data_IF_779403620376
#
_entry.id   IF_779403620376
#
_cell.length_a   1.000
_cell.length_b   1.000
_cell.length_c   1.000
_cell.angle_alpha   90.00
_cell.angle_beta   90.00
_cell.angle_gamma   90.00
#
_symmetry.space_group_name_H-M   'P 1'
#
loop_
_entity.id
_entity.type
_entity.pdbx_description
1 polymer ?
#
# COMPACT_ATOMS: atom_id res chain seq x y z
N UNK A 1 -23.10 -61.64 -7.02
CA UNK A 1 -21.93 -61.46 -7.66
C UNK A 1 -21.32 -60.05 -7.65
N UNK A 2 -20.76 -59.42 -6.24
CA UNK A 2 -19.61 -58.38 -6.46
C UNK A 2 -19.27 -57.84 -7.58
N UNK A 3 -19.58 -56.74 -7.15
CA UNK A 3 -17.96 -55.74 -7.02
C UNK A 3 -18.19 -54.35 -7.69
N UNK A 4 -17.44 -53.40 -6.67
CA UNK A 4 -17.13 -52.57 -6.95
C UNK A 4 -16.91 -50.98 -6.90
N UNK A 5 -17.04 -50.88 -5.49
CA UNK A 5 -17.30 -49.01 -4.99
C UNK A 5 -15.66 -48.68 -5.13
N UNK A 6 -15.67 -47.49 -5.79
CA UNK A 6 -14.15 -47.12 -6.39
C UNK A 6 -14.57 -45.76 -5.84
N UNK A 7 -14.10 -45.82 -4.65
CA UNK A 7 -13.67 -44.16 -3.85
C UNK A 7 -12.56 -43.90 -4.50
N UNK A 8 -12.87 -42.49 -4.93
CA UNK A 8 -12.05 -41.26 -5.40
C UNK A 8 -11.86 -40.36 -3.94
N UNK A 9 -11.06 -40.33 -3.38
CA UNK A 9 -10.48 -39.87 -2.12
C UNK A 9 -10.01 -38.52 -3.37
N UNK A 10 -11.05 -37.65 -3.22
CA UNK A 10 -10.80 -36.11 -3.43
C UNK A 10 -9.65 -35.44 -2.19
N UNK A 11 -8.67 -35.46 -2.67
CA UNK A 11 -7.74 -34.60 -1.91
C UNK A 11 -7.77 -32.95 -2.01
N UNK A 12 -8.84 -32.58 -1.47
CA UNK A 12 -8.89 -31.20 -1.38
C UNK A 12 -7.68 -30.31 -0.96
N UNK A 13 -6.87 -30.27 -2.34
CA UNK A 13 -5.54 -29.12 -1.85
C UNK A 13 -5.94 -27.91 -1.51
N UNK A 14 -6.50 -27.63 -0.08
CA UNK A 14 -6.47 -26.59 0.22
C UNK A 14 -5.24 -25.14 -0.09
N UNK A 15 -5.44 -24.57 -1.42
CA UNK A 15 -4.54 -23.76 -1.76
C UNK A 15 -5.18 -22.00 -0.57
N UNK A 16 -4.19 -22.09 0.46
CA UNK A 16 -3.53 -20.91 0.91
C UNK A 16 -3.65 -19.95 -0.18
N UNK A 17 -4.68 -19.08 -0.48
CA UNK A 17 -3.58 -17.67 -1.07
C UNK A 17 -2.75 -17.09 -0.56
N UNK A 18 -2.03 -17.34 -1.44
CA UNK A 18 -0.38 -16.41 -0.57
C UNK A 18 -1.14 -15.24 -0.39
N UNK A 19 -0.75 -15.08 0.76
CA UNK A 19 -1.08 -13.42 1.54
C UNK A 19 0.18 -11.97 0.96
N UNK A 20 -0.50 -11.56 0.39
CA UNK A 20 0.41 -10.76 -0.49
C UNK A 20 0.46 -9.95 0.76
N UNK A 21 1.85 -9.93 1.56
CA UNK A 21 1.95 -9.03 2.70
C UNK A 21 2.88 -7.84 2.07
N UNK A 22 2.25 -6.90 1.29
CA UNK A 22 1.80 -5.16 0.80
C UNK A 22 2.26 -4.22 2.33
N UNK A 23 3.11 -4.26 2.66
CA UNK A 23 3.33 -3.01 3.80
C UNK A 23 2.65 -2.08 3.44
N UNK A 24 1.42 -1.03 3.99
CA UNK A 24 0.98 0.16 3.73
C UNK A 24 1.83 1.12 4.03
N UNK A 25 1.81 2.07 3.05
CA UNK A 25 2.43 3.26 3.59
C UNK A 25 1.56 4.66 3.95
N UNK A 26 1.94 5.11 5.07
CA UNK A 26 1.26 5.51 6.16
C UNK A 26 -0.05 6.57 5.21
N UNK A 27 0.84 7.36 4.28
CA UNK A 27 0.06 7.99 3.02
C UNK A 27 -1.18 7.54 2.73
N UNK A 28 -1.40 6.25 2.31
CA UNK A 28 -2.38 5.81 2.40
C UNK A 28 -3.63 5.14 3.38
N UNK A 29 -2.86 5.75 4.66
CA UNK A 29 -3.87 4.72 5.85
C UNK A 29 -4.20 6.57 6.76
N UNK A 30 -3.79 7.67 6.22
CA UNK A 30 -4.27 9.16 6.67
C UNK A 30 -5.60 9.46 6.91
N UNK A 31 -6.14 9.15 5.53
CA UNK A 31 -8.02 9.36 5.57
C UNK A 31 -8.56 8.46 6.31
N UNK A 32 -8.27 7.00 6.99
CA UNK A 32 -9.08 6.31 7.99
C UNK A 32 -8.79 6.98 9.26
N UNK A 33 -6.99 7.83 9.32
CA UNK A 33 -7.59 8.13 10.85
C UNK A 33 -8.10 9.36 10.92
N UNK A 34 -8.56 10.13 9.90
CA UNK A 34 -9.44 11.11 9.49
C UNK A 34 -10.84 11.05 9.88
N UNK A 35 -11.07 9.53 9.33
CA UNK A 35 -12.54 9.20 9.49
C UNK A 35 -13.00 8.77 10.64
N UNK A 36 -11.78 7.95 11.35
CA UNK A 36 -11.89 7.09 12.55
C UNK A 36 -11.95 8.43 13.53
N UNK A 37 -11.26 9.79 13.39
CA UNK A 37 -11.73 10.53 14.15
C UNK A 37 -13.12 11.58 14.28
N UNK A 38 -13.12 11.34 13.01
CA UNK A 38 -14.76 11.92 12.52
C UNK A 38 -15.71 10.98 13.32
N UNK A 39 -15.37 9.63 13.62
CA UNK A 39 -16.29 8.97 14.31
C UNK A 39 -16.46 8.90 15.42
N UNK A 40 -15.36 10.03 15.92
CA UNK A 40 -15.19 9.79 17.48
C UNK A 40 -13.84 9.04 18.61
N UNK A 41 -13.21 8.43 18.03
CA UNK A 41 -11.86 7.96 18.13
C UNK A 41 -10.46 8.97 18.49
N UNK A 42 -10.25 8.87 19.61
CA UNK A 42 -9.17 9.30 19.61
C UNK A 42 -8.01 9.18 19.14
N UNK A 43 -7.04 10.11 18.29
CA UNK A 43 -6.12 10.12 17.85
C UNK A 43 -4.99 9.11 18.71
N UNK A 44 -4.95 9.90 19.20
CA UNK A 44 -3.52 9.24 20.27
C UNK A 44 -4.01 7.66 20.48
N UNK A 45 -5.25 7.19 20.71
CA UNK A 45 -5.65 5.61 21.08
C UNK A 45 -5.40 4.63 19.45
N UNK A 46 -5.65 5.70 18.90
CA UNK A 46 -5.24 5.02 17.34
C UNK A 46 -4.04 4.69 17.09
N UNK A 47 -3.05 5.64 17.65
CA UNK A 47 -1.60 5.97 17.47
C UNK A 47 -0.75 4.85 18.36
N UNK A 48 -1.51 4.64 19.42
CA UNK A 48 -0.79 4.01 20.12
C UNK A 48 -0.90 2.26 19.84
N UNK A 49 -2.58 1.96 19.21
CA UNK A 49 -2.84 0.91 18.96
C UNK A 49 -1.94 0.33 17.68
N UNK A 50 -1.33 1.14 17.01
CA UNK A 50 -0.40 1.13 15.59
C UNK A 50 0.93 1.03 15.92
N UNK A 51 1.44 1.52 17.46
CA UNK A 51 2.66 1.79 17.88
C UNK A 51 3.66 2.87 16.98
N UNK A 52 2.82 4.29 16.64
CA UNK A 52 3.32 5.29 15.84
C UNK A 52 3.51 6.19 17.30
N UNK A 53 4.25 6.99 16.81
CA UNK A 53 4.65 7.94 17.91
C UNK A 53 4.24 9.51 16.66
N UNK A 54 4.48 10.82 17.29
CA UNK A 54 3.68 11.89 16.48
C UNK A 54 4.89 11.99 15.72
N UNK A 55 5.99 11.56 15.32
CA UNK A 55 7.39 11.77 14.39
C UNK A 55 6.82 11.29 13.23
N UNK A 56 6.55 9.95 13.79
CA UNK A 56 6.38 9.00 12.77
C UNK A 56 5.05 8.66 11.65
N UNK A 57 3.88 9.69 12.30
CA UNK A 57 2.62 10.00 11.81
C UNK A 57 3.42 11.31 11.00
N UNK A 58 3.89 12.09 11.35
CA UNK A 58 4.42 13.44 10.24
C UNK A 58 5.24 12.73 9.46
N UNK A 59 5.62 11.59 9.52
CA UNK A 59 6.56 11.06 8.29
C UNK A 59 6.11 10.42 6.96
N UNK A 60 5.60 11.06 5.76
CA UNK A 60 4.69 10.48 4.80
C UNK A 60 4.94 9.06 4.65
N UNK A 61 6.11 8.59 4.87
CA UNK A 61 6.91 7.55 4.23
C UNK A 61 6.96 6.36 5.48
N UNK A 62 6.62 6.58 6.22
CA UNK A 62 6.44 5.64 7.53
C UNK A 62 5.77 4.36 7.07
N UNK A 63 6.27 3.26 7.00
CA UNK A 63 5.59 1.79 6.86
C UNK A 63 4.88 1.49 8.08
N UNK A 64 3.35 1.12 8.04
CA UNK A 64 2.62 0.24 8.99
C UNK A 64 3.15 -1.10 8.34
N UNK A 65 3.26 -2.69 9.28
CA UNK A 65 3.11 -3.46 9.43
C UNK A 65 1.72 -4.05 9.22
N UNK A 66 1.33 -5.09 8.89
CA UNK A 66 0.44 -5.90 8.70
C UNK A 66 -0.15 -5.62 10.25
N UNK A 67 0.17 -6.19 11.43
CA UNK A 67 0.04 -5.92 12.92
C UNK A 67 -0.53 -4.40 13.14
N UNK A 68 0.26 -3.97 13.17
CA UNK A 68 -0.14 -2.28 13.23
C UNK A 68 -1.27 -2.01 12.41
N UNK A 69 -1.48 -2.22 11.38
CA UNK A 69 -2.94 -2.23 10.76
C UNK A 69 -3.86 -2.73 11.83
N UNK A 70 -4.03 -4.48 11.41
CA UNK A 70 -4.73 -4.97 12.38
C UNK A 70 -5.01 -4.37 13.76
N UNK A 71 -4.05 -4.07 14.05
CA UNK A 71 -3.96 -3.23 15.73
C UNK A 71 -5.12 -2.08 15.89
N UNK A 72 -4.99 -1.28 14.65
CA UNK A 72 -5.07 0.27 14.20
C UNK A 72 -6.57 0.16 14.08
N UNK A 73 -7.14 -0.51 13.20
CA UNK A 73 -8.80 -0.85 12.86
C UNK A 73 -9.56 -1.72 13.52
N UNK A 74 -8.60 -2.54 14.28
CA UNK A 74 -9.53 -3.26 15.49
C UNK A 74 -9.35 -2.46 16.94
N UNK A 75 -8.63 -1.37 16.71
CA UNK A 75 -8.58 -0.53 18.08
C UNK A 75 -10.31 0.53 17.89
N UNK A 76 -9.92 1.22 16.10
CA UNK A 76 -10.95 2.10 15.82
C UNK A 76 -12.77 1.28 16.19
N UNK A 77 -12.40 0.24 15.68
CA UNK A 77 -13.90 -1.12 15.44
C UNK A 77 -14.21 -1.07 16.95
N UNK A 78 -13.60 -0.90 18.28
CA UNK A 78 -13.93 -1.53 19.51
C UNK A 78 -14.27 -0.10 20.41
N UNK A 79 -13.62 1.21 19.31
CA UNK A 79 -14.19 2.21 20.01
C UNK A 79 -15.19 3.20 19.97
N UNK A 80 -15.22 2.90 18.26
CA UNK A 80 -16.42 3.91 17.75
C UNK A 80 -17.85 2.80 18.07
N UNK A 81 -17.75 1.77 18.12
CA UNK A 81 -18.62 0.64 18.33
C UNK A 81 -19.66 0.66 17.98
N UNK A 82 -19.87 1.35 15.97
CA UNK A 82 -21.28 1.62 15.10
C UNK A 82 -21.62 0.48 14.44
N UNK A 83 -22.78 0.70 14.30
CA UNK A 83 -22.85 -0.77 13.21
C UNK A 83 -22.87 -0.32 11.74
N UNK A 84 -22.60 -1.52 11.32
CA UNK A 84 -21.45 -1.44 9.86
C UNK A 84 -20.38 -0.42 9.78
N UNK A 85 -19.98 -0.43 10.75
CA UNK A 85 -18.56 0.25 11.33
C UNK A 85 -17.58 0.49 9.53
N UNK A 86 -17.38 -0.39 8.64
CA UNK A 86 -16.55 -0.15 7.43
C UNK A 86 -17.36 1.13 6.36
N UNK A 87 -18.68 0.86 6.66
CA UNK A 87 -19.89 1.62 5.73
C UNK A 87 -19.73 2.73 6.03
N UNK A 88 -19.58 3.22 7.78
CA UNK A 88 -19.94 4.58 8.58
C UNK A 88 -18.26 4.92 7.79
N UNK A 89 -17.13 4.17 8.15
CA UNK A 89 -15.73 4.71 7.53
C UNK A 89 -15.85 5.33 5.76
N UNK A 90 -16.43 4.60 5.27
CA UNK A 90 -16.45 4.86 3.97
C UNK A 90 -17.21 6.54 3.61
N UNK A 91 -18.54 6.17 4.20
CA UNK A 91 -18.99 8.00 4.51
C UNK A 91 -18.26 8.77 5.07
N UNK A 92 -17.25 8.94 5.80
CA UNK A 92 -16.26 10.02 6.26
C UNK A 92 -15.20 10.20 5.34
N UNK A 93 -14.45 9.25 4.00
CA UNK A 93 -13.57 9.36 3.05
C UNK A 93 -13.99 10.20 2.24
N UNK A 94 -13.45 11.40 2.13
CA UNK A 94 -13.85 12.02 1.09
C UNK A 94 -13.34 12.01 -0.27
N UNK A 95 -13.94 12.36 -1.54
CA UNK A 95 -12.92 12.06 -2.65
C UNK A 95 -12.08 13.12 -2.50
N UNK A 96 -11.07 12.69 -3.21
CA UNK A 96 -9.82 13.41 -3.37
C UNK A 96 -8.75 12.99 -2.02
N UNK A 97 -9.07 12.02 -1.23
CA UNK A 97 -8.64 11.30 -0.46
C UNK A 97 -7.26 10.81 -0.67
N UNK A 98 -7.14 10.08 -1.58
CA UNK A 98 -6.26 9.37 -2.34
C UNK A 98 -6.19 10.50 -3.83
N UNK A 99 -5.33 11.48 -3.92
CA UNK A 99 -5.42 11.99 -4.59
C UNK A 99 -5.30 11.48 -6.56
N UNK A 100 -3.84 10.75 -6.26
CA UNK A 100 -3.71 10.23 -7.67
C UNK A 100 -4.80 9.56 -8.01
N UNK A 101 -5.46 8.55 -7.45
CA UNK A 101 -6.58 7.82 -7.70
C UNK A 101 -7.87 8.80 -7.87
N UNK A 102 -8.12 8.73 -6.94
CA UNK A 102 -9.21 9.43 -7.21
C UNK A 102 -9.36 10.58 -8.16
N UNK A 103 -8.39 11.49 -8.52
CA UNK A 103 -8.73 12.23 -9.77
C UNK A 103 -9.00 11.51 -10.95
N UNK A 104 -7.66 10.14 -10.93
CA UNK A 104 -7.62 9.67 -12.55
C UNK A 104 -8.87 8.23 -12.42
N UNK A 105 -9.79 8.72 -11.74
CA UNK A 105 -11.03 8.00 -11.65
C UNK A 105 -12.48 9.40 -12.05
N UNK A 106 -12.54 10.36 -11.79
CA UNK A 106 -13.17 11.40 -11.34
C UNK A 106 -12.84 11.91 -12.87
N UNK A 107 -11.84 12.08 -13.50
CA UNK A 107 -11.14 12.44 -14.90
C UNK A 107 -11.66 12.16 -16.24
N UNK A 108 -12.28 10.61 -15.83
CA UNK A 108 -12.63 9.50 -16.89
C UNK A 108 -13.81 9.55 -17.36
N UNK A 109 -14.28 9.25 -18.91
CA UNK A 109 -15.53 9.88 -19.74
C UNK A 109 -16.76 8.88 -19.00
N UNK A 110 -16.36 8.22 -18.73
CA UNK A 110 -18.03 7.29 -17.93
C UNK A 110 -17.74 6.59 -16.77
N UNK A 111 -18.72 5.93 -16.43
CA UNK A 111 -18.49 5.67 -14.81
C UNK A 111 -17.39 4.06 -15.02
N UNK A 112 -18.03 3.28 -16.63
CA UNK A 112 -17.29 1.90 -17.17
C UNK A 112 -15.97 2.39 -17.12
N UNK A 113 -14.77 3.74 -17.12
CA UNK A 113 -13.68 3.77 -17.79
C UNK A 113 -13.39 4.49 -16.14
N UNK A 114 -14.29 4.99 -14.92
CA UNK A 114 -13.79 5.66 -13.82
C UNK A 114 -13.45 3.91 -12.98
N UNK A 115 -13.64 2.92 -13.79
CA UNK A 115 -13.58 1.73 -13.08
C UNK A 115 -11.90 1.17 -13.33
N UNK A 116 -11.31 1.63 -14.34
CA UNK A 116 -9.77 1.19 -14.93
C UNK A 116 -9.11 1.26 -14.27
N UNK A 117 -9.14 2.64 -13.93
CA UNK A 117 -7.95 2.77 -12.64
C UNK A 117 -8.01 2.37 -11.67
N UNK A 118 -8.89 1.92 -11.16
CA UNK A 118 -9.05 1.02 -9.96
C UNK A 118 -8.56 -0.37 -10.10
N UNK A 119 -9.18 -1.36 -11.21
CA UNK A 119 -8.55 -2.19 -11.45
C UNK A 119 -6.65 -2.51 -11.40
N UNK A 120 -6.41 -1.69 -11.78
CA UNK A 120 -5.20 -1.15 -12.15
C UNK A 120 -4.10 -0.25 -10.74
N UNK A 121 -4.68 0.39 -10.38
CA UNK A 121 -3.97 1.68 -9.58
C UNK A 121 -4.28 1.49 -7.77
N UNK A 122 -5.50 0.51 -7.84
CA UNK A 122 -5.38 0.53 -6.38
C UNK A 122 -4.61 -0.14 -5.21
N UNK A 123 -3.99 -0.85 -5.55
CA UNK A 123 -2.54 -0.72 -4.83
C UNK A 123 -1.52 0.20 -4.91
N UNK A 124 -1.54 1.33 -5.44
CA UNK A 124 -0.71 2.56 -5.16
C UNK A 124 -0.94 3.36 -3.80
N UNK A 125 -2.27 3.11 -3.51
CA UNK A 125 -3.11 3.78 -2.00
C UNK A 125 -2.79 2.02 -0.64
N UNK A 126 -2.21 1.33 -1.37
CA UNK A 126 -1.83 0.41 0.01
C UNK A 126 -3.20 -0.18 -0.15
N UNK A 127 -3.76 -0.43 -0.79
CA UNK A 127 -5.18 -1.60 -0.47
C UNK A 127 -5.03 -2.79 -1.13
N UNK A 128 -5.04 -3.99 -0.49
CA UNK A 128 -4.96 -5.16 -0.47
C UNK A 128 -5.61 -6.18 -1.81
N UNK A 129 -7.05 -5.43 -2.25
CA UNK A 129 -7.89 -5.40 -3.18
C UNK A 129 -7.34 -5.60 -4.34
N UNK A 130 -8.34 -6.38 -5.02
CA UNK A 130 -7.79 -6.80 -6.38
C UNK A 130 -9.17 -6.83 -7.04
N UNK A 131 -9.48 -6.21 -8.11
CA UNK A 131 -10.49 -5.57 -8.91
C UNK A 131 -11.07 -5.83 -10.34
N UNK A 132 -11.64 -6.70 -9.93
CA UNK A 132 -12.22 -7.38 -12.05
C UNK A 132 -13.34 -7.34 -12.26
N UNK A 133 -13.40 -6.41 -13.79
CA UNK A 133 -14.97 -6.18 -14.04
C UNK A 133 -14.66 -7.41 -15.43
N UNK A 134 -15.96 -7.40 -14.94
CA UNK A 134 -17.09 -8.94 -15.87
C UNK A 134 -17.87 -8.05 -17.21
N UNK A 135 -17.72 -8.03 -18.50
CA UNK A 135 -18.73 -7.24 -19.44
C UNK A 135 -19.74 -7.84 -20.06
N UNK A 136 -19.81 -9.56 -19.83
CA UNK A 136 -19.89 -9.93 -20.67
C UNK A 136 -21.56 -9.92 -21.05
N UNK A 137 -22.19 -10.05 -19.56
CA UNK A 137 -23.37 -9.83 -19.40
C UNK A 137 -24.46 -8.38 -19.25
N UNK A 138 -25.76 -7.70 -19.32
CA UNK A 138 -26.33 -6.96 -18.71
C UNK A 138 -26.88 -7.17 -17.13
N UNK A 139 -26.55 -7.11 -16.07
CA UNK A 139 -25.57 -6.09 -15.79
C UNK A 139 -24.09 -6.22 -16.25
N UNK A 140 -22.99 -5.43 -16.19
CA UNK A 140 -21.77 -4.80 -15.89
C UNK A 140 -21.31 -5.76 -13.92
N UNK A 141 -20.39 -7.15 -14.06
CA UNK A 141 -20.33 -7.18 -12.31
C UNK A 141 -18.88 -6.91 -12.33
N UNK A 142 -18.63 -5.81 -11.39
CA UNK A 142 -17.25 -5.53 -10.93
C UNK A 142 -17.35 -6.20 -9.39
N UNK A 143 -16.15 -7.25 -9.50
CA UNK A 143 -15.75 -8.17 -8.63
C UNK A 143 -14.49 -7.84 -7.84
N UNK A 144 -14.77 -8.14 -6.32
CA UNK A 144 -13.86 -7.50 -5.69
C UNK A 144 -13.40 -8.68 -5.01
N UNK A 145 -11.89 -9.03 -5.00
CA UNK A 145 -11.73 -9.90 -4.52
C UNK A 145 -10.52 -9.54 -3.20
N UNK A 146 -11.03 -9.59 -2.02
CA UNK A 146 -10.19 -9.09 -0.42
C UNK A 146 -10.19 -10.08 0.66
N UNK A 147 -9.43 -9.78 1.44
CA UNK A 147 -9.35 -11.05 2.83
C UNK A 147 -10.03 -10.77 3.93
N UNK A 148 -10.91 -10.12 4.16
CA UNK A 148 -11.48 -9.52 5.47
C UNK A 148 -13.12 -8.98 4.57
N UNK A 149 -14.36 -9.00 5.64
CA UNK A 149 -15.16 -8.50 5.10
C UNK A 149 -15.15 -6.81 5.64
N UNK A 150 -14.72 -6.23 6.55
CA UNK A 150 -13.96 -5.17 6.43
C UNK A 150 -13.74 -4.28 5.21
N UNK A 151 -13.05 -4.85 4.59
CA UNK A 151 -12.55 -4.29 3.64
C UNK A 151 -13.29 -4.44 2.16
N UNK A 152 -14.27 -5.55 2.15
CA UNK A 152 -15.43 -5.92 0.86
C UNK A 152 -16.23 -4.70 1.69
N UNK A 153 -16.46 -4.74 2.55
CA UNK A 153 -17.80 -3.54 3.00
C UNK A 153 -17.79 -2.10 2.28
N UNK A 154 -15.90 -1.95 2.80
CA UNK A 154 -15.48 -0.93 2.88
C UNK A 154 -15.09 -0.23 1.37
N UNK A 155 -14.47 -1.06 0.66
CA UNK A 155 -14.36 -0.87 -0.94
C UNK A 155 -15.18 -0.99 -1.58
N UNK A 156 -16.27 -1.83 -1.21
CA UNK A 156 -17.59 -1.42 -2.20
C UNK A 156 -18.33 -0.77 -1.91
N UNK A 157 -18.54 0.16 -0.98
CA UNK A 157 -19.36 1.36 -0.35
C UNK A 157 -19.01 2.32 -0.42
N UNK A 158 -17.41 2.64 -0.53
CA UNK A 158 -16.58 3.97 -1.02
C UNK A 158 -16.71 4.25 -2.56
N UNK A 159 -16.83 3.00 -3.27
CA UNK A 159 -16.84 3.12 -4.95
C UNK A 159 -18.60 3.34 -5.05
N UNK A 160 -19.79 2.93 -4.32
CA UNK A 160 -20.69 3.19 -4.53
C UNK A 160 -21.03 5.03 -4.33
N UNK A 161 -20.76 5.30 -3.16
CA UNK A 161 -20.55 6.83 -2.44
C UNK A 161 -19.91 7.45 -3.44
N UNK A 162 -18.44 7.16 -4.64
CA UNK A 162 -17.85 8.19 -4.98
C UNK A 162 -18.66 8.17 -5.91
N UNK A 163 -18.92 7.53 -7.22
CA UNK A 163 -19.83 7.37 -8.45
C UNK A 163 -20.80 8.26 -8.56
N UNK A 164 -21.57 8.20 -6.98
CA UNK A 164 -23.04 8.43 -6.77
C UNK A 164 -22.74 9.98 -6.98
N UNK A 165 -22.02 10.36 -6.16
CA UNK A 165 -21.28 11.79 -5.94
C UNK A 165 -20.96 12.37 -7.62
N UNK A 166 -20.06 11.54 -8.10
CA UNK A 166 -19.12 11.98 -9.43
C UNK A 166 -20.72 12.21 -10.55
N UNK A 167 -21.72 11.63 -10.36
CA UNK A 167 -23.33 11.42 -11.32
C UNK A 167 -24.16 11.86 -10.77
N UNK A 168 -24.26 12.94 -10.02
CA UNK A 168 -24.76 13.82 -8.95
C UNK A 168 -25.90 13.16 -8.96
N UNK A 169 -25.78 11.81 -8.46
CA UNK A 169 -26.35 10.77 -7.76
C UNK A 169 -27.39 10.04 -8.75
N UNK A 170 -26.73 10.04 -9.91
CA UNK A 170 -27.76 9.01 -11.10
C UNK A 170 -26.95 7.97 -11.21
N UNK A 171 -25.56 7.31 -10.56
CA UNK A 171 -25.51 5.58 -10.21
C UNK A 171 -25.94 4.86 -8.85
N UNK A 172 -26.77 4.24 -9.61
CA UNK A 172 -27.55 3.45 -8.93
C UNK A 172 -27.02 1.87 -9.47
N UNK A 173 -26.14 1.20 -8.66
CA UNK A 173 -26.47 0.17 -9.19
C UNK A 173 -27.86 -0.61 -9.17
N UNK A 174 -28.00 -2.10 -9.62
CA UNK A 174 -28.70 -2.98 -9.15
C UNK A 174 -29.08 -3.68 -7.88
N UNK A 175 -27.33 -4.41 -7.54
CA UNK A 175 -26.91 -4.89 -6.05
C UNK A 175 -25.40 -4.62 -6.14
N UNK A 176 -25.57 -4.76 -4.62
CA UNK A 176 -24.56 -5.32 -4.24
C UNK A 176 -24.79 -6.08 -3.50
N UNK A 177 -23.41 -7.00 -3.86
CA UNK A 177 -23.14 -8.42 -3.21
C UNK A 177 -22.30 -8.50 -2.20
N UNK A 178 -22.53 -9.08 -0.64
CA UNK A 178 -21.58 -9.30 -0.09
C UNK A 178 -21.01 -10.86 0.44
N UNK A 179 -20.16 -11.80 0.18
CA UNK A 179 -19.75 -12.88 0.50
C UNK A 179 -20.49 -13.50 2.34
N UNK A 180 -20.43 -12.52 2.67
CA UNK A 180 -20.59 -12.52 4.50
C UNK A 180 -21.87 -11.69 5.00
N UNK A 181 -22.78 -11.72 5.83
CA UNK A 181 -23.71 -10.99 5.88
C UNK A 181 -23.70 -10.12 7.27
N UNK A 182 -23.43 -8.65 6.37
CA UNK A 182 -23.42 -7.51 7.36
C UNK A 182 -24.22 -7.47 8.74
N UNK A 183 -23.85 -6.50 9.62
CA UNK A 183 -24.48 -6.34 10.82
C UNK A 183 -25.90 -5.86 10.58
N UNK A 184 -25.96 -4.80 9.92
CA UNK A 184 -27.06 -4.09 9.15
C UNK A 184 -27.25 -4.02 7.87
N UNK A 185 -28.11 -5.19 7.08
CA UNK A 185 -27.73 -5.17 5.83
C UNK A 185 -28.90 -4.25 5.08
N UNK A 186 -30.31 -3.94 5.82
CA UNK A 186 -31.12 -2.96 5.55
C UNK A 186 -30.44 -1.39 5.75
N UNK A 187 -29.55 -1.11 6.19
CA UNK A 187 -28.67 0.24 6.66
C UNK A 187 -27.80 0.37 5.65
N UNK A 188 -27.23 -0.72 5.16
CA UNK A 188 -26.79 -0.65 3.40
C UNK A 188 -27.79 -0.22 2.75
N UNK A 189 -28.86 -0.91 2.25
CA UNK A 189 -29.28 -0.76 1.29
C UNK A 189 -29.88 0.49 1.36
N UNK A 190 -30.56 1.05 2.35
CA UNK A 190 -30.66 2.67 2.37
C UNK A 190 -29.94 3.83 2.36
N UNK A 191 -28.44 3.21 2.40
CA UNK A 191 -27.13 4.60 2.12
C UNK A 191 -26.63 4.21 1.04
N UNK A 192 -26.87 3.00 0.95
CA UNK A 192 -26.25 2.95 -1.08
C UNK A 192 -27.16 2.91 -2.00
N UNK A 193 -28.57 3.41 -1.50
CA UNK A 193 -29.51 3.34 -2.01
C UNK A 193 -29.80 2.26 -3.37
N UNK A 194 -29.30 0.75 -2.68
CA UNK A 194 -29.58 0.06 -3.98
C UNK A 194 -29.70 -2.04 -3.38
N UNK A 195 -30.03 -2.31 -4.05
CA UNK A 195 -30.38 -4.07 -3.43
C UNK A 195 -28.97 -4.85 -2.10
N UNK A 196 -29.07 -4.78 -1.49
CA UNK A 196 -28.23 -5.65 -0.98
C UNK A 196 -27.97 -7.26 -0.40
N UNK A 197 -27.46 -7.95 -1.31
CA UNK A 197 -27.68 -9.45 -1.31
C UNK A 197 -26.15 -10.15 -0.15
N UNK A 198 -26.61 -11.37 0.73
CA UNK A 198 -26.13 -11.58 1.67
C UNK A 198 -25.57 -13.25 1.21
N UNK A 199 -24.36 -13.58 1.39
CA UNK A 199 -24.07 -15.43 1.11
C UNK A 199 -24.06 -15.20 -0.14
N UNK A 200 -23.57 -14.32 -0.83
CA UNK A 200 -23.22 -14.47 -2.25
C UNK A 200 -22.17 -15.21 -2.63
N UNK A 201 -21.70 -15.77 -3.52
CA UNK A 201 -20.72 -16.52 -4.40
C UNK A 201 -19.03 -15.53 -4.35
N UNK A 202 -19.54 -14.40 -4.34
CA UNK A 202 -18.61 -13.17 -4.33
C UNK A 202 -18.41 -11.89 -4.10
N UNK A 203 -17.75 -10.80 -3.32
CA UNK A 203 -18.33 -9.54 -2.87
C UNK A 203 -17.98 -8.78 -4.29
N UNK A 204 -18.90 -8.36 -4.65
CA UNK A 204 -19.38 -7.26 -6.07
C UNK A 204 -20.41 -6.51 -5.88
N UNK A 205 -20.06 -5.87 -6.96
CA UNK A 205 -21.16 -4.90 -7.52
C UNK A 205 -21.85 -5.07 -9.12
N UNK A 206 -23.32 -4.88 -9.53
CA UNK A 206 -23.97 -5.01 -10.21
C UNK A 206 -24.51 -4.04 -10.76
N UNK A 207 -24.00 -3.67 -11.63
CA UNK A 207 -24.05 -2.46 -12.64
C UNK A 207 -24.70 -2.74 -13.50
N UNK A 208 -26.16 -1.66 -14.11
CA UNK A 208 -26.82 -2.01 -14.85
C UNK A 208 -25.94 -0.77 -16.07
N UNK A 209 -25.85 -1.44 -17.90
CA UNK A 209 -25.12 -1.20 -18.65
C UNK A 209 -25.05 0.36 -19.09
N UNK A 210 -26.82 0.68 -18.82
CA UNK A 210 -27.21 1.96 -19.13
C UNK A 210 -26.60 3.30 -17.78
N UNK A 211 -26.20 2.54 -16.39
CA UNK A 211 -25.68 3.78 -15.33
C UNK A 211 -24.26 3.63 -15.80
N UNK A 212 -23.48 1.92 -16.55
CA UNK A 212 -22.14 2.42 -16.52
C UNK A 212 -21.59 3.33 -17.66
N UNK A 213 -22.64 3.36 -18.29
CA UNK A 213 -22.12 4.55 -19.80
C UNK A 213 -22.65 5.75 -19.38
N UNK A 214 -23.01 6.42 -18.18
CA UNK A 214 -23.18 7.38 -17.43
C UNK A 214 -21.88 8.02 -17.39
N UNK A 215 -21.62 9.65 -18.11
CA UNK A 215 -20.91 10.29 -18.02
C UNK A 215 -20.44 10.84 -16.72
N UNK A 216 -19.09 11.17 -15.91
CA UNK A 216 -18.83 11.86 -14.76
C UNK A 216 -18.79 12.85 -14.79
N UNK A 217 -19.34 13.68 -13.63
CA UNK A 217 -19.43 15.66 -14.03
C UNK A 217 -17.97 15.97 -13.96
N UNK A 218 -16.49 15.47 -13.40
CA UNK A 218 -15.31 16.26 -13.73
C UNK A 218 -15.09 15.23 -15.19
N UNK A 219 -14.80 14.75 -15.80
CA UNK A 219 -14.25 14.48 -17.21
C UNK A 219 -13.56 15.57 -17.61
N UNK A 220 -12.22 15.39 -18.01
CA UNK A 220 -11.26 15.67 -18.41
C UNK A 220 -10.37 15.18 -19.35
N UNK A 221 -10.27 14.73 -20.79
CA UNK A 221 -9.70 13.64 -21.37
C UNK A 221 -8.54 14.38 -21.48
N UNK A 222 -7.39 15.62 -21.49
CA UNK A 222 -6.27 15.89 -21.16
C UNK A 222 -5.74 15.80 -19.94
N UNK A 223 -6.41 15.60 -18.51
CA UNK A 223 -5.78 15.98 -17.20
C UNK A 223 -5.68 14.53 -16.89
N UNK A 224 -7.11 13.76 -17.64
CA UNK A 224 -6.88 11.95 -17.20
C UNK A 224 -5.24 11.80 -18.01
N UNK A 225 -5.11 11.76 -19.05
CA UNK A 225 -4.29 11.50 -19.99
C UNK A 225 -2.80 12.07 -18.98
N UNK A 226 -2.67 12.97 -18.47
CA UNK A 226 -1.13 13.62 -17.63
C UNK A 226 -1.19 12.56 -16.43
N UNK A 227 -2.58 12.67 -16.02
CA UNK A 227 -2.21 11.88 -14.49
C UNK A 227 -2.44 10.12 -14.79
N UNK A 228 -2.93 9.46 -15.58
CA UNK A 228 -2.29 8.47 -16.51
C UNK A 228 -1.07 8.30 -16.38
N UNK A 229 -0.01 8.91 -17.37
CA UNK A 229 0.97 9.21 -17.21
C UNK A 229 1.97 8.88 -16.16
N UNK A 230 1.42 9.64 -14.99
CA UNK A 230 1.85 9.83 -13.82
C UNK A 230 1.75 8.62 -12.84
N UNK A 231 0.44 8.28 -12.74
CA UNK A 231 0.11 7.14 -12.27
C UNK A 231 1.18 5.79 -12.71
N UNK A 232 0.95 5.22 -14.18
CA UNK A 232 2.54 4.55 -14.78
C UNK A 232 3.86 4.75 -14.24
N UNK A 233 4.47 6.11 -13.96
CA UNK A 233 5.63 6.39 -13.61
C UNK A 233 5.50 5.85 -11.87
N UNK A 234 4.82 6.16 -11.27
CA UNK A 234 4.16 5.74 -9.69
C UNK A 234 4.09 4.46 -9.75
N UNK A 235 3.51 3.68 -10.22
CA UNK A 235 3.87 2.37 -10.29
C UNK A 235 4.56 1.09 -10.74
N UNK A 236 5.79 2.18 -11.45
CA UNK A 236 7.00 1.12 -12.42
C UNK A 236 8.08 1.37 -11.04
N UNK A 237 8.09 2.90 -10.40
CA UNK A 237 8.73 3.24 -9.07
C UNK A 237 8.55 1.95 -8.01
N UNK A 238 7.11 1.66 -7.81
CA UNK A 238 6.65 1.00 -6.72
C UNK A 238 7.26 -0.43 -7.29
N UNK A 239 7.35 -1.14 -8.73
CA UNK A 239 7.50 -2.19 -9.30
C UNK A 239 8.77 -2.51 -8.94
N UNK A 240 9.63 -1.14 -9.07
CA UNK A 240 10.99 -1.52 -8.48
C UNK A 240 11.38 -1.56 -7.10
N UNK A 241 10.53 -1.00 -6.28
CA UNK A 241 10.62 -0.59 -5.11
C UNK A 241 10.06 -1.82 -4.28
N UNK A 242 9.18 -2.55 -4.65
CA UNK A 242 8.45 -3.72 -4.42
C UNK A 242 9.36 -4.70 -4.12
N UNK A 243 10.85 -4.51 -4.84
CA UNK A 243 12.08 -5.55 -4.47
C UNK A 243 12.64 -5.19 -2.90
N UNK A 244 12.92 -6.33 -2.04
CA UNK A 244 13.35 -6.10 -0.75
C UNK A 244 14.34 -5.42 -0.63
N UNK A 245 15.51 -5.23 -1.69
CA UNK A 245 16.42 -4.47 -1.40
C UNK A 245 16.69 -3.25 -2.40
N UNK A 246 15.41 -2.42 -2.66
CA UNK A 246 15.39 -1.24 -3.08
C UNK A 246 14.46 -0.59 -1.83
N UNK A 247 13.98 -0.99 -1.08
CA UNK A 247 13.15 -0.86 0.17
C UNK A 247 14.09 -0.69 1.22
N UNK A 248 14.91 -1.61 1.48
CA UNK A 248 15.62 -1.48 2.30
C UNK A 248 16.77 -0.43 1.82
N UNK A 249 17.08 -0.15 0.79
CA UNK A 249 18.11 1.12 0.43
C UNK A 249 17.96 2.33 0.91
N UNK A 250 16.52 2.48 0.92
CA UNK A 250 15.59 4.19 1.14
C UNK A 250 15.90 3.69 2.49
N UNK A 251 15.53 2.94 3.23
CA UNK A 251 15.49 2.98 4.28
C UNK A 251 16.83 3.11 5.44
N UNK A 252 17.55 2.67 4.24
CA UNK A 252 18.98 2.70 4.97
C UNK A 252 19.50 3.90 4.60
N UNK A 253 19.36 4.77 3.71
CA UNK A 253 19.94 5.99 3.29
C UNK A 253 19.43 7.18 3.98
N UNK A 254 18.13 6.57 4.69
CA UNK A 254 17.21 7.97 5.84
C UNK A 254 17.77 7.12 6.97
N UNK A 255 18.52 6.42 7.72
CA UNK A 255 18.92 5.84 9.04
C UNK A 255 20.57 6.29 9.41
N UNK A 256 21.14 5.93 7.88
CA UNK A 256 23.26 5.82 7.97
C UNK A 256 23.14 6.90 9.28
N UNK A 257 22.48 7.69 9.56
CA UNK A 257 22.91 9.29 10.22
C UNK A 257 23.16 8.77 12.18
N UNK A 258 22.09 7.39 12.37
CA UNK A 258 21.32 7.16 13.34
C UNK A 258 22.25 6.13 14.14
N UNK A 259 23.44 5.03 13.37
CA UNK A 259 24.35 4.13 14.09
C UNK A 259 23.25 2.87 14.72
N UNK A 260 23.48 1.49 13.94
CA UNK A 260 22.93 0.41 14.12
C UNK A 260 21.64 -0.19 12.93
N UNK A 261 22.76 -0.17 11.69
CA UNK A 261 22.06 -0.82 10.39
C UNK A 261 22.21 -2.20 10.69
N UNK A 262 21.26 -3.13 11.94
CA UNK A 262 21.15 -4.62 11.75
C UNK A 262 20.01 -4.86 11.45
N UNK A 263 20.52 -6.15 10.86
CA UNK A 263 19.12 -6.89 9.78
C UNK A 263 17.63 -7.13 10.71
N UNK A 264 17.94 -7.39 12.17
CA UNK A 264 16.63 -7.50 13.04
C UNK A 264 15.74 -6.34 12.92
N UNK A 265 16.31 -5.26 13.26
CA UNK A 265 16.05 -4.32 13.70
C UNK A 265 15.32 -3.86 11.82
N UNK A 266 15.55 -4.35 10.75
CA UNK A 266 15.13 -3.38 9.49
C UNK A 266 13.89 -4.64 9.32
N UNK A 267 14.35 -5.75 9.27
CA UNK A 267 13.03 -7.25 9.37
C UNK A 267 11.86 -6.62 10.21
N UNK A 268 12.24 -6.11 11.80
CA UNK A 268 11.26 -5.82 12.03
C UNK A 268 10.19 -4.90 11.72
N UNK A 269 10.65 -3.93 11.02
CA UNK A 269 10.59 -2.23 10.07
C UNK A 269 9.35 -3.03 9.46
N UNK A 270 9.83 -4.32 8.51
CA UNK A 270 9.46 -4.73 7.52
C UNK A 270 8.46 -5.57 7.78
N UNK A 271 7.85 -5.78 8.91
CA UNK A 271 7.01 -6.46 9.88
C UNK A 271 7.15 -7.97 8.99
N UNK A 272 8.47 -8.41 9.00
CA UNK A 272 8.98 -10.14 8.56
C UNK A 272 10.33 -10.38 9.66
N UNK A 273 10.73 -11.71 9.54
CA UNK A 273 11.47 -12.12 10.22
C UNK A 273 12.91 -11.82 9.55
N UNK A 274 14.09 -11.81 9.99
CA UNK A 274 15.55 -11.96 9.68
C UNK A 274 15.60 -12.94 8.56
N UNK A 275 15.10 -14.31 8.78
CA UNK A 275 15.61 -15.24 7.91
C UNK A 275 14.49 -14.88 6.48
N UNK A 276 13.25 -13.99 6.69
CA UNK A 276 12.47 -14.22 5.89
C UNK A 276 12.91 -12.98 4.80
N UNK A 277 13.77 -11.94 5.22
CA UNK A 277 14.40 -10.94 4.50
C UNK A 277 15.46 -11.27 3.86
N UNK A 278 16.17 -11.90 4.57
CA UNK A 278 17.77 -12.54 3.82
C UNK A 278 17.30 -13.68 2.70
N UNK A 279 16.31 -14.55 2.94
CA UNK A 279 15.43 -14.87 1.73
C UNK A 279 15.35 -14.30 0.45
N UNK A 280 14.49 -13.16 0.70
CA UNK A 280 13.77 -11.97 -0.41
C UNK A 280 15.35 -11.21 -1.40
N UNK A 281 16.18 -11.29 -0.25
CA UNK A 281 17.31 -10.52 -0.96
C UNK A 281 17.92 -11.34 -1.82
N UNK A 282 18.15 -12.78 -1.35
CA UNK A 282 18.60 -13.75 -2.06
C UNK A 282 18.01 -14.02 -3.09
N UNK A 283 16.83 -13.80 -3.20
CA UNK A 283 15.56 -14.54 -4.56
C UNK A 283 15.88 -13.69 -5.40
N UNK A 284 16.48 -11.86 -5.41
CA UNK A 284 16.70 -10.87 -5.77
C UNK A 284 18.14 -10.59 -5.83
N UNK A 285 19.42 -11.94 -5.82
CA UNK A 285 20.43 -12.23 -5.70
C UNK A 285 21.40 -10.80 -5.36
N UNK A 286 21.21 -10.36 -3.91
CA UNK A 286 21.41 -9.70 -3.26
C UNK A 286 21.36 -10.01 -2.24
N UNK A 287 22.01 -9.45 -0.89
CA UNK A 287 22.02 -9.25 0.13
C UNK A 287 22.39 -8.47 1.27
N UNK A 288 21.68 -8.32 2.77
CA UNK A 288 21.72 -6.79 3.73
C UNK A 288 22.80 -6.34 3.33
N UNK A 289 24.16 -7.45 3.58
CA UNK A 289 25.65 -6.38 3.33
C UNK A 289 25.62 -5.92 2.05
N UNK A 290 25.44 -6.39 1.00
CA UNK A 290 25.47 -5.91 -0.65
C UNK A 290 24.94 -4.55 -0.61
N UNK A 291 23.69 -4.52 0.37
CA UNK A 291 22.63 -3.27 0.16
C UNK A 291 23.04 -2.18 0.65
N UNK A 292 23.74 -2.69 2.27
CA UNK A 292 24.60 -1.79 2.89
C UNK A 292 25.62 -1.05 2.44
N UNK A 293 26.29 -1.85 2.25
CA UNK A 293 27.52 -1.42 1.69
C UNK A 293 27.78 0.09 0.31
N UNK A 294 26.26 -0.92 -0.41
CA UNK A 294 26.02 0.19 -1.67
C UNK A 294 25.80 1.45 -1.33
N UNK A 295 24.78 1.43 -0.18
CA UNK A 295 24.24 2.42 0.13
C UNK A 295 25.21 3.50 0.94
N UNK A 296 26.22 3.16 1.87
CA UNK A 296 27.20 3.53 2.45
C UNK A 296 28.54 4.02 1.55
N UNK A 297 28.50 3.31 0.23
CA UNK A 297 29.59 3.94 -0.67
C UNK A 297 29.09 4.89 -1.39
N UNK A 298 27.73 5.25 -1.15
CA UNK A 298 27.45 6.38 -2.26
C UNK A 298 27.19 7.72 -1.52
N UNK A 299 26.71 7.37 0.06
CA UNK A 299 26.79 8.08 0.88
C UNK A 299 28.35 8.73 0.85
N UNK A 300 29.45 8.01 1.15
CA UNK A 300 31.00 8.17 1.20
C UNK A 300 31.35 9.11 0.19
N UNK A 301 31.09 8.74 -0.93
CA UNK A 301 30.93 9.55 -1.94
C UNK A 301 30.84 11.40 -2.09
N UNK A 302 29.53 11.48 -2.05
CA UNK A 302 29.09 12.70 -1.78
C UNK A 302 29.50 13.75 -0.59
N UNK A 303 29.52 12.77 0.77
CA UNK A 303 30.51 13.33 2.03
C UNK A 303 31.95 13.76 2.18
N UNK A 304 32.51 12.52 0.87
CA UNK A 304 33.80 13.22 1.12
C UNK A 304 34.12 14.43 -0.36
N UNK A 305 32.90 14.36 -1.37
CA UNK A 305 33.06 15.79 -2.07
C UNK A 305 32.79 16.90 -1.48
N UNK A 306 32.63 16.73 0.06
CA UNK A 306 32.37 17.92 1.02
C UNK A 306 33.56 18.31 1.60
N UNK A 307 34.49 19.42 1.33
CA UNK A 307 35.66 19.56 1.98
C UNK A 307 35.63 19.74 3.53
N UNK A 308 34.50 20.26 3.93
CA UNK A 308 34.34 21.07 5.40
C UNK A 308 34.66 19.31 6.73
N UNK A 309 34.35 17.96 6.06
CA UNK A 309 34.00 16.97 6.72
C UNK A 309 35.56 16.45 6.37
N UNK A 310 36.38 15.99 7.40
CA UNK A 310 37.28 15.21 7.91
C UNK A 310 36.93 13.28 7.56
N UNK A 311 37.83 12.83 7.22
CA UNK A 311 37.32 11.31 6.45
C UNK A 311 37.29 10.84 7.89
N UNK A 312 37.61 10.71 8.77
CA UNK A 312 37.27 9.72 10.28
C UNK A 312 35.43 10.14 10.67
N UNK A 313 35.08 12.06 10.55
CA UNK A 313 33.38 12.10 10.36
C UNK A 313 32.67 11.96 9.26
N UNK A 314 33.15 11.91 7.87
CA UNK A 314 32.65 10.95 7.30
C UNK A 314 32.24 9.61 7.59
N UNK A 315 33.52 8.76 7.86
CA UNK A 315 33.31 7.45 8.74
C UNK A 315 32.33 7.11 9.83
N UNK A 316 32.21 8.32 11.00
CA UNK A 316 31.45 8.41 12.09
C UNK A 316 29.76 8.10 11.25
N UNK A 317 29.78 9.86 10.17
CA UNK A 317 28.66 9.85 9.34
C UNK A 317 27.96 8.57 9.27
N UNK A 318 28.30 7.63 8.33
CA UNK A 318 28.11 6.23 7.89
C UNK A 318 28.42 5.28 8.55
N UNK A 319 28.37 5.40 10.01
CA UNK A 319 28.00 4.97 11.30
C UNK A 319 29.11 3.38 11.27
N UNK A 320 30.09 3.58 10.94
CA UNK A 320 31.80 3.30 11.22
C UNK A 320 32.49 3.20 12.86
N UNK A 321 32.31 2.15 14.13
CA UNK A 321 32.62 3.05 15.16
C UNK A 321 34.12 2.79 15.33
N UNK A 322 34.80 2.74 14.00
CA UNK A 322 36.29 3.16 13.78
C UNK A 322 36.40 4.00 12.53
N UNK A 323 37.40 4.68 12.62
CA UNK A 323 38.20 5.46 11.22
C UNK A 323 38.64 4.30 10.28
N UNK A 324 39.62 3.78 10.67
CA UNK A 324 40.11 2.42 10.10
C UNK A 324 39.21 1.33 9.15
N UNK A 325 37.61 1.29 9.82
CA UNK A 325 36.79 0.17 9.44
C UNK A 325 36.69 0.98 8.30
N UNK A 326 35.73 2.02 8.36
CA UNK A 326 35.74 3.26 7.02
C UNK A 326 36.88 2.99 5.87
N UNK A 327 38.22 2.87 6.62
CA UNK A 327 39.28 3.31 5.19
C UNK A 327 39.53 1.92 4.99
N UNK A 328 39.08 0.51 5.55
CA UNK A 328 39.06 -0.68 5.00
C UNK A 328 38.37 -1.09 3.84
N UNK A 329 36.84 -0.57 4.31
CA UNK A 329 35.51 -0.70 3.41
C UNK A 329 36.40 0.29 2.36
N UNK A 330 36.10 1.60 2.26
CA UNK A 330 35.99 2.04 1.07
C UNK A 330 36.91 1.78 0.25
N UNK A 331 38.47 1.44 0.68
CA UNK A 331 39.35 1.12 -0.50
C UNK A 331 38.78 -0.17 -0.97
N UNK A 332 37.88 -1.19 -0.32
CA UNK A 332 37.09 -2.06 -1.11
C UNK A 332 36.47 -1.82 -1.79
N UNK A 333 35.89 -0.73 -1.82
CA UNK A 333 34.88 -0.55 -2.26
C UNK A 333 35.05 0.09 -3.80
N UNK A 334 36.35 1.29 -4.07
CA UNK A 334 37.15 2.04 -4.88
C UNK A 334 38.02 1.61 -5.40
N UNK A 335 38.51 0.86 -4.89
CA UNK A 335 40.32 0.34 -5.12
C UNK A 335 41.68 1.60 -4.36
N UNK A 336 40.61 2.99 -3.91
CA UNK A 336 41.58 3.92 -3.40
C UNK A 336 41.32 4.37 -1.95
N UNK A 337 41.68 4.55 -1.40
CA UNK A 337 42.05 5.84 0.08
C UNK A 337 41.06 6.40 -0.07
N UNK A 338 39.93 7.06 0.83
CA UNK A 338 39.30 8.25 0.88
C UNK A 338 39.94 9.36 1.02
N UNK A 339 41.05 9.34 1.29
CA UNK A 339 41.89 10.73 0.94
C UNK A 339 42.48 10.66 -0.18
N UNK A 340 42.73 10.16 -1.11
CA UNK A 340 43.73 9.77 -2.39
C UNK A 340 41.85 10.23 -3.17
N UNK A 341 40.86 9.66 -3.16
CA UNK A 341 39.27 9.51 -3.34
C UNK A 341 39.20 11.08 -3.71
N UNK A 342 39.29 12.11 -2.46
CA UNK A 342 39.29 13.07 -2.32
C UNK A 342 40.12 14.37 -2.92
N UNK A 343 40.94 13.86 -3.48
CA UNK A 343 42.33 15.00 -4.10
C UNK A 343 42.11 14.15 -5.46
N UNK A 344 41.37 13.25 -5.79
CA UNK A 344 41.23 13.48 -7.44
C UNK A 344 40.01 13.73 -7.88
N UNK A 345 38.59 13.80 -6.73
CA UNK A 345 37.51 14.81 -6.98
C UNK A 345 38.12 16.01 -6.82
N UNK A 346 38.20 16.87 -6.32
CA UNK A 346 39.23 18.36 -5.65
C UNK A 346 40.09 18.76 -7.14
N UNK A 347 40.75 17.87 -7.93
CA UNK A 347 41.53 18.03 -8.90
C UNK A 347 40.57 18.39 -10.53
N UNK A 348 39.53 17.81 -10.53
CA UNK A 348 38.50 17.50 -11.72
C UNK A 348 37.40 18.53 -11.14
N UNK A 349 37.52 19.61 -10.12
CA UNK A 349 36.66 20.79 -10.16
C UNK A 349 37.33 22.06 -10.39
#
# INVERSE_FOLDING_TARGET
MTGGVNSLTDRATTHRPAEARNPQVLSGIRPFFQAFEKLGCAREDLMRAAGLTARDFDDPDTILSDVACVALFGEAARTCAVPNFALRVAEQIPLGAYPLLDYLVMTSESVGEGFDPLTRYLRLVGSPADLRIHEGKDPVVVRLAVCSPFNAEFTLSLAVLHFRRETDGAFQPSAVRFRHRPADPADFERRLACSVETGAEADEIAVPRSVWRLPLRRRDSLLHGVLRSQAEEVLARRGSDGRASTQLRRVLSNDMSRGGADLATFARRFGSSPRTLQRRLGEEGTSFQEVLDQVRREAAERYLADSSLSCAEVGYLLGFSEPAAFHRAFKRWRGVTPKEYRSRTRSAS
#
